data_IF_654617401501
#
_entry.id   IF_654617401501
#
_cell.length_a   1.000
_cell.length_b   1.000
_cell.length_c   1.000
_cell.angle_alpha   90.00
_cell.angle_beta   90.00
_cell.angle_gamma   90.00
#
_symmetry.space_group_name_H-M   'P 1'
#
loop_
_entity.id
_entity.type
_entity.pdbx_description
1 polymer ?
#
# COMPACT_ATOMS: atom_id res chain seq x y z
N UNK A 1 -25.04 -31.39 -4.96
CA UNK A 1 -24.06 -30.41 -4.58
C UNK A 1 -25.04 -30.15 -3.38
N UNK A 2 -24.60 -30.76 -2.23
CA UNK A 2 -25.36 -31.18 -0.88
C UNK A 2 -25.20 -29.68 -0.32
N UNK A 3 -25.89 -28.63 0.29
CA UNK A 3 -26.11 -27.24 1.20
C UNK A 3 -25.18 -27.70 1.85
N UNK A 4 -24.79 -28.80 2.48
CA UNK A 4 -23.75 -28.87 3.64
C UNK A 4 -22.46 -28.86 3.35
N UNK A 5 -21.97 -29.45 2.14
CA UNK A 5 -20.39 -29.21 1.52
C UNK A 5 -20.64 -27.99 1.15
N UNK A 6 -20.87 -27.16 0.59
CA UNK A 6 -20.92 -25.57 0.27
C UNK A 6 -21.05 -24.62 1.76
N UNK A 7 -21.29 -24.90 2.39
CA UNK A 7 -21.59 -24.08 3.86
C UNK A 7 -20.04 -24.65 4.76
N UNK A 8 -19.41 -26.04 4.87
CA UNK A 8 -18.28 -26.45 5.17
C UNK A 8 -17.36 -25.90 4.25
N UNK A 9 -17.05 -25.30 3.05
CA UNK A 9 -16.05 -25.06 2.11
C UNK A 9 -16.00 -23.58 2.63
N UNK A 10 -17.22 -22.81 2.85
CA UNK A 10 -17.26 -21.53 2.94
C UNK A 10 -16.54 -21.23 4.40
N UNK A 11 -16.73 -22.13 5.30
CA UNK A 11 -16.21 -21.75 6.72
C UNK A 11 -14.68 -22.38 6.81
N UNK A 12 -14.26 -23.47 5.67
CA UNK A 12 -12.85 -23.44 5.99
C UNK A 12 -12.34 -22.40 5.09
N UNK A 13 -12.72 -21.82 4.00
CA UNK A 13 -11.84 -20.60 3.24
C UNK A 13 -11.70 -19.22 4.39
N UNK A 14 -13.01 -19.12 5.04
CA UNK A 14 -12.70 -18.03 6.28
C UNK A 14 -11.95 -18.22 7.35
N UNK A 15 -11.68 -19.96 7.57
CA UNK A 15 -10.56 -20.26 8.61
C UNK A 15 -9.38 -20.18 7.82
N UNK A 16 -8.64 -19.66 7.07
CA UNK A 16 -7.40 -19.30 6.29
C UNK A 16 -7.31 -17.64 6.16
N UNK A 17 -7.97 -16.82 6.87
CA UNK A 17 -8.07 -15.62 6.72
C UNK A 17 -8.28 -15.01 8.14
N UNK A 18 -6.63 -15.27 9.27
CA UNK A 18 -7.03 -14.59 10.43
C UNK A 18 -7.28 -12.85 10.45
N UNK A 19 -7.07 -12.25 9.12
CA UNK A 19 -7.48 -10.76 9.44
C UNK A 19 -8.43 -10.41 9.84
N UNK A 20 -9.13 -10.54 10.70
CA UNK A 20 -9.90 -9.61 11.82
C UNK A 20 -9.57 -9.24 13.21
N UNK A 21 -8.18 -8.90 13.36
CA UNK A 21 -7.65 -8.11 14.41
C UNK A 21 -7.33 -6.58 13.96
N UNK A 22 -7.67 -5.66 13.39
CA UNK A 22 -7.64 -4.71 12.80
C UNK A 22 -9.18 -3.77 12.74
N UNK A 23 -9.57 -3.01 12.58
CA UNK A 23 -10.97 -2.50 12.09
C UNK A 23 -10.38 -1.24 11.13
N UNK A 24 -9.29 -1.27 10.80
CA UNK A 24 -8.92 -0.54 9.24
C UNK A 24 -8.68 -1.33 8.10
N UNK A 25 -8.64 -0.83 7.07
CA UNK A 25 -8.99 -1.43 5.62
C UNK A 25 -8.12 -0.71 5.10
N UNK A 26 -7.13 -1.75 4.38
CA UNK A 26 -6.35 -1.34 3.60
C UNK A 26 -7.11 -0.31 2.65
N UNK A 27 -5.94 0.45 2.38
CA UNK A 27 -6.43 1.87 1.06
C UNK A 27 -5.45 1.36 -0.08
N UNK A 28 -6.04 0.73 -1.52
CA UNK A 28 -5.28 0.52 -2.42
C UNK A 28 -5.89 -0.50 -3.64
N UNK A 29 -5.68 -0.12 -4.86
CA UNK A 29 -6.48 0.13 -6.17
C UNK A 29 -5.07 -0.26 -6.93
N UNK A 30 -5.37 -1.12 -7.75
CA UNK A 30 -4.20 -1.50 -9.28
C UNK A 30 -4.75 -0.98 -10.34
N UNK A 31 -6.60 -0.50 -10.60
CA UNK A 31 -6.86 0.04 -12.19
C UNK A 31 -7.47 1.31 -12.02
N UNK A 32 -7.03 1.87 -11.16
CA UNK A 32 -8.04 3.62 -10.62
C UNK A 32 -8.10 3.80 -12.06
N UNK A 33 -8.96 4.37 -13.20
CA UNK A 33 -8.55 5.25 -14.52
C UNK A 33 -8.95 6.74 -14.06
N UNK A 34 -8.49 7.79 -14.25
CA UNK A 34 -8.77 8.74 -14.05
C UNK A 34 -8.47 9.65 -12.88
N UNK A 35 -7.65 8.30 -11.70
CA UNK A 35 -7.93 8.44 -10.57
C UNK A 35 -6.73 10.77 -10.46
N UNK A 36 -5.85 10.34 -11.33
CA UNK A 36 -5.25 12.10 -11.19
C UNK A 36 -4.97 12.18 -12.60
N UNK A 37 -4.78 14.01 -12.34
CA UNK A 37 -4.73 14.91 -13.98
C UNK A 37 -4.30 16.38 -13.49
N UNK A 38 -4.65 16.92 -14.63
CA UNK A 38 -4.49 18.51 -14.63
C UNK A 38 -4.70 18.90 -13.40
N UNK A 39 -6.61 18.58 -13.39
CA UNK A 39 -7.49 19.58 -12.21
C UNK A 39 -6.79 18.61 -10.64
N UNK A 40 -6.31 17.38 -10.42
CA UNK A 40 -6.42 16.45 -9.92
C UNK A 40 -4.82 15.72 -9.72
N UNK A 41 -3.83 16.49 -9.05
CA UNK A 41 -2.35 16.12 -9.54
C UNK A 41 -1.93 14.91 -7.95
N UNK A 42 -1.42 14.34 -8.69
CA UNK A 42 -0.53 13.20 -6.96
C UNK A 42 -0.06 13.33 -6.38
N UNK A 43 -1.22 13.68 -5.03
CA UNK A 43 -0.63 14.48 -3.70
C UNK A 43 0.96 14.62 -2.94
N UNK A 44 1.35 15.73 -2.90
CA UNK A 44 2.69 15.78 -2.53
C UNK A 44 2.64 15.36 -0.93
N UNK A 45 1.90 15.30 -0.57
CA UNK A 45 1.62 14.83 1.30
C UNK A 45 0.31 14.36 1.48
N UNK A 46 0.35 13.04 2.08
CA UNK A 46 -0.65 12.73 2.32
C UNK A 46 -0.47 12.50 4.10
N UNK A 47 -1.90 12.84 4.62
CA UNK A 47 -2.53 12.78 5.76
C UNK A 47 -1.88 11.56 6.36
N UNK A 48 -0.99 10.91 7.00
CA UNK A 48 -1.24 9.44 7.55
C UNK A 48 -2.01 9.71 8.64
N UNK A 49 -2.63 8.38 8.78
CA UNK A 49 -3.42 8.00 10.39
C UNK A 49 -1.95 8.40 11.49
N UNK A 50 -2.88 8.14 12.62
CA UNK A 50 -1.50 7.94 14.11
C UNK A 50 -1.71 6.12 14.07
N UNK A 51 -0.54 6.37 14.64
CA UNK A 51 -0.23 4.48 14.93
C UNK A 51 0.92 3.76 13.66
N UNK A 52 1.26 2.72 13.99
CA UNK A 52 1.62 2.17 12.89
C UNK A 52 0.65 1.90 11.58
N UNK A 53 1.58 2.12 10.24
CA UNK A 53 0.79 2.48 9.26
C UNK A 53 2.30 1.70 7.95
N UNK A 54 2.30 1.19 6.94
CA UNK A 54 3.17 1.01 5.90
C UNK A 54 2.66 1.21 4.44
N UNK A 55 3.26 1.72 3.51
CA UNK A 55 3.57 2.17 2.39
C UNK A 55 4.28 0.83 1.60
N UNK A 56 4.18 1.11 0.14
CA UNK A 56 4.89 0.28 -0.83
C UNK A 56 5.57 1.82 -1.83
N UNK A 57 6.69 1.91 -1.58
CA UNK A 57 7.52 3.00 -2.66
C UNK A 57 7.65 2.38 -3.33
N UNK A 58 7.23 2.87 -4.67
CA UNK A 58 6.91 2.23 -6.21
C UNK A 58 8.61 2.66 -6.93
N UNK A 59 9.37 3.89 -6.59
CA UNK A 59 10.12 4.44 -6.62
C UNK A 59 11.17 5.59 -6.51
N UNK A 60 11.93 6.16 -6.96
CA UNK A 60 12.94 7.33 -6.55
C UNK A 60 13.28 8.04 -8.36
N UNK A 61 13.27 9.13 -9.03
CA UNK A 61 12.91 8.93 -10.38
C UNK A 61 13.64 10.52 -10.11
N UNK A 62 14.82 11.06 -11.08
CA UNK A 62 14.97 12.00 -11.75
C UNK A 62 14.50 12.80 -12.46
N UNK A 63 12.84 12.87 -12.42
CA UNK A 63 11.99 13.75 -13.21
C UNK A 63 10.45 13.43 -12.41
N UNK A 64 9.61 14.52 -12.58
CA UNK A 64 8.64 14.44 -11.66
C UNK A 64 7.70 13.13 -13.36
N UNK A 65 7.05 12.43 -13.03
CA UNK A 65 6.03 10.94 -13.39
C UNK A 65 4.79 11.50 -13.74
N UNK A 66 4.41 11.18 -15.46
CA UNK A 66 2.63 12.12 -15.43
C UNK A 66 1.97 10.42 -14.25
N UNK A 67 0.89 10.96 -14.45
CA UNK A 67 0.18 10.00 -13.76
C UNK A 67 -0.24 8.32 -14.62
N UNK A 68 -0.10 8.56 -15.45
CA UNK A 68 -0.17 7.39 -16.59
C UNK A 68 0.97 6.51 -15.96
N UNK A 69 2.01 6.88 -15.70
CA UNK A 69 3.39 6.08 -15.61
C UNK A 69 3.01 4.78 -14.87
N UNK A 70 2.18 4.64 -13.85
CA UNK A 70 1.93 4.60 -12.81
C UNK A 70 0.38 3.61 -13.14
N UNK A 71 0.22 3.25 -13.89
CA UNK A 71 -0.67 2.15 -14.87
C UNK A 71 -2.03 2.30 -13.69
N UNK A 72 -2.28 3.31 -13.17
CA UNK A 72 -3.63 2.96 -12.41
C UNK A 72 -3.32 2.74 -10.58
N UNK A 73 -1.88 2.80 -10.24
CA UNK A 73 -2.14 2.63 -8.70
C UNK A 73 -2.79 3.62 -8.06
N UNK A 74 -3.15 3.32 -7.27
CA UNK A 74 -3.85 4.00 -6.31
C UNK A 74 -4.16 4.11 -4.80
N UNK A 75 -3.54 4.70 -3.37
CA UNK A 75 -3.61 6.15 -3.50
C UNK A 75 -1.61 5.97 -4.17
N UNK A 76 -1.50 7.15 -4.65
CA UNK A 76 -0.09 7.77 -4.93
C UNK A 76 -0.04 8.69 -3.79
N UNK A 77 1.37 8.66 -3.63
CA UNK A 77 1.71 10.14 -3.12
C UNK A 77 3.37 10.58 -3.51
N UNK A 78 3.58 11.80 -4.05
CA UNK A 78 4.20 12.13 -4.06
C UNK A 78 5.69 12.61 -3.35
N UNK A 79 6.54 12.19 -3.04
CA UNK A 79 8.17 13.26 -2.25
C UNK A 79 9.09 13.61 -3.20
N UNK A 80 9.00 15.09 -2.57
CA UNK A 80 10.35 15.59 -3.36
C UNK A 80 11.37 15.12 -2.66
N UNK A 81 12.35 14.83 -2.62
CA UNK A 81 13.44 14.75 -1.80
C UNK A 81 14.56 15.36 -1.43
N UNK A 82 14.78 16.23 -3.43
CA UNK A 82 15.64 16.77 -3.57
C UNK A 82 15.23 17.34 -5.23
N UNK A 83 15.82 18.56 -5.52
CA UNK A 83 15.84 19.26 -6.61
C UNK A 83 15.71 18.07 -7.51
N UNK A 84 14.81 18.13 -8.62
CA UNK A 84 14.97 16.65 -9.54
C UNK A 84 15.01 15.72 -9.02
N UNK A 85 14.65 15.28 -7.69
CA UNK A 85 14.65 13.70 -7.19
C UNK A 85 13.15 13.79 -6.79
N UNK A 86 12.27 12.77 -6.82
CA UNK A 86 10.76 12.40 -7.01
C UNK A 86 10.88 10.99 -6.80
N UNK A 87 10.64 10.74 -5.28
CA UNK A 87 9.71 9.44 -4.88
C UNK A 87 8.61 9.13 -4.71
N UNK A 88 8.00 8.15 -5.04
CA UNK A 88 6.37 7.62 -4.92
C UNK A 88 6.13 6.47 -4.50
N UNK A 89 5.43 7.03 -3.63
CA UNK A 89 4.92 6.16 -2.79
C UNK A 89 2.99 5.28 -2.94
N UNK A 90 2.90 4.20 -2.90
CA UNK A 90 1.39 3.23 -3.22
C UNK A 90 0.65 3.01 -1.89
N UNK A 91 -0.37 3.07 -1.67
CA UNK A 91 -0.94 2.65 -0.86
C UNK A 91 -0.76 2.74 0.54
N UNK A 92 -1.63 3.01 1.58
CA UNK A 92 -1.93 2.95 3.10
C UNK A 92 -2.38 1.61 3.44
N UNK A 93 -1.41 0.70 4.64
CA UNK A 93 -1.38 -0.42 4.80
C UNK A 93 -1.36 -0.73 5.85
N UNK A 94 -2.29 -1.20 7.09
CA UNK A 94 -1.93 -1.72 8.26
C UNK A 94 -1.41 -2.96 8.68
N UNK A 95 -0.84 -3.92 7.84
CA UNK A 95 -0.05 -5.00 8.33
C UNK A 95 0.78 -5.28 7.05
N UNK A 96 2.08 -5.72 8.20
CA UNK A 96 3.01 -5.78 6.78
C UNK A 96 2.45 -7.07 5.77
N UNK A 97 1.50 -7.51 6.23
CA UNK A 97 1.47 -8.94 5.33
C UNK A 97 0.16 -8.05 4.17
N UNK A 98 -0.85 -6.85 3.87
CA UNK A 98 -1.00 -6.38 3.72
C UNK A 98 -0.31 -5.64 2.46
N UNK A 99 0.74 -5.01 2.77
CA UNK A 99 1.84 -4.28 2.35
C UNK A 99 2.57 -5.37 1.62
N UNK A 100 2.80 -6.55 1.66
CA UNK A 100 4.21 -7.48 1.19
C UNK A 100 3.00 -7.83 -0.39
N UNK A 101 1.74 -8.30 -0.32
CA UNK A 101 0.94 -8.86 -1.28
C UNK A 101 0.70 -7.43 -1.81
N UNK A 102 0.46 -6.26 -1.93
CA UNK A 102 0.24 -4.86 -2.95
C UNK A 102 1.54 -4.75 -2.90
N UNK A 103 3.01 -4.96 -2.25
CA UNK A 103 4.24 -4.64 -3.47
C UNK A 103 4.18 -6.08 -4.34
N UNK A 104 3.94 -7.24 -4.65
CA UNK A 104 3.82 -7.86 -5.31
C UNK A 104 3.15 -7.55 -6.89
N UNK A 105 1.67 -7.30 -6.24
CA UNK A 105 1.16 -6.79 -7.38
C UNK A 105 1.97 -5.46 -7.77
N UNK A 106 2.28 -4.19 -7.55
CA UNK A 106 3.10 -3.73 -8.37
C UNK A 106 4.31 -3.87 -8.60
N UNK A 107 5.04 -4.36 -8.03
CA UNK A 107 5.87 -5.50 -9.18
C UNK A 107 5.95 -6.21 -10.37
N UNK A 108 4.48 -7.06 -10.24
CA UNK A 108 3.76 -6.97 -11.60
C UNK A 108 3.82 -6.48 -12.78
N UNK A 109 2.98 -5.36 -11.99
CA UNK A 109 3.06 -3.89 -12.79
C UNK A 109 4.43 -3.51 -13.84
N UNK A 110 5.05 -3.79 -13.37
CA UNK A 110 6.78 -3.53 -13.67
C UNK A 110 7.49 -2.80 -12.82
N UNK A 111 7.21 -2.05 -11.84
CA UNK A 111 8.05 -1.57 -10.73
C UNK A 111 8.66 -2.46 -10.11
N UNK A 112 9.91 -3.11 -10.48
CA UNK A 112 10.72 -3.96 -10.19
C UNK A 112 11.25 -3.86 -8.51
N UNK A 113 11.60 -2.88 -8.38
CA UNK A 113 12.43 -2.20 -6.97
C UNK A 113 11.49 -1.71 -6.22
N UNK A 114 10.24 -2.17 -6.32
CA UNK A 114 8.98 -1.56 -5.35
C UNK A 114 9.62 -2.40 -4.26
N UNK A 115 9.26 -1.68 -2.87
CA UNK A 115 9.56 -2.09 -1.56
C UNK A 115 8.73 -1.15 -0.44
N UNK A 116 8.89 -2.07 0.47
CA UNK A 116 7.84 -1.29 1.89
C UNK A 116 8.26 -0.99 2.82
N UNK A 117 7.78 0.79 2.80
CA UNK A 117 8.34 1.60 3.87
C UNK A 117 7.39 1.84 4.87
N UNK A 118 7.83 2.23 6.42
CA UNK A 118 6.70 1.78 7.51
C UNK A 118 6.67 3.40 7.95
N UNK A 119 5.97 3.79 9.04
CA UNK A 119 5.65 5.24 9.62
C UNK A 119 4.76 4.82 10.57
N UNK A 120 5.20 5.15 11.78
CA UNK A 120 4.62 5.59 13.11
C UNK A 120 4.35 6.80 13.65
N UNK A 121 3.20 7.22 14.06
CA UNK A 121 2.75 8.52 14.25
C UNK A 121 2.84 9.65 13.67
N UNK A 122 2.65 9.13 11.91
CA UNK A 122 3.61 9.78 10.99
C UNK A 122 5.16 10.04 10.85
N UNK A 123 6.16 9.56 11.52
CA UNK A 123 7.39 9.51 11.32
C UNK A 123 8.18 8.53 10.41
N UNK A 124 8.64 7.96 9.66
CA UNK A 124 9.60 7.37 9.02
C UNK A 124 9.78 6.53 10.33
N UNK A 125 10.17 4.82 10.30
CA UNK A 125 10.83 4.09 11.27
C UNK A 125 11.36 2.70 10.05
N UNK A 126 12.23 2.15 10.59
CA UNK A 126 12.27 1.11 9.83
C UNK A 126 11.76 -0.34 9.81
N UNK A 127 11.26 -0.84 8.93
CA UNK A 127 10.22 -2.27 8.80
C UNK A 127 10.69 -2.79 9.61
N UNK A 128 12.01 -3.22 10.57
CA UNK A 128 11.90 -4.42 11.63
C UNK A 128 11.83 -3.89 12.62
N UNK A 129 11.65 -2.25 13.38
CA UNK A 129 10.60 -1.19 14.24
C UNK A 129 9.40 -2.00 14.22
N UNK A 130 8.96 -1.73 12.55
CA UNK A 130 7.69 -1.54 12.53
C UNK A 130 7.28 -3.25 12.91
N UNK A 131 7.62 -4.20 12.23
CA UNK A 131 7.15 -5.52 12.30
C UNK A 131 7.33 -6.32 14.10
N UNK A 132 8.25 -5.47 14.82
CA UNK A 132 8.16 -5.42 16.17
C UNK A 132 7.01 -4.65 17.09
N UNK A 133 6.54 -3.31 16.71
CA UNK A 133 5.59 -3.01 16.94
C UNK A 133 4.26 -3.92 16.78
N UNK A 134 4.19 -3.98 15.70
CA UNK A 134 3.15 -5.14 15.00
C UNK A 134 2.67 -6.14 15.90
N UNK A 135 3.69 -6.93 16.10
CA UNK A 135 4.09 -8.01 16.97
C UNK A 135 3.38 -7.38 18.46
N UNK A 136 3.03 -6.62 19.04
CA UNK A 136 3.30 -5.85 20.41
C UNK A 136 1.52 -5.32 20.52
N UNK A 137 0.79 -5.52 19.10
CA UNK A 137 -0.63 -5.06 19.29
C UNK A 137 -1.65 -6.17 19.17
#
# INVERSE_FOLDING_TARGET
KNLREIRNTLDEQQAQMPHLKSSKQPVFELNRTNAYGPNNPIPKTEDLPDGLVYKVQVGVFSNEKSPSYFNGLYPLTEHVISEGVYEYDAGIFYSYEQALEAKKQIQQKGFKDAFIVAFYNKKPISVSQALRLEKQQ
#
